data_IF_957564348312
#
_entry.id   IF_957564348312
#
_cell.length_a   1.000
_cell.length_b   1.000
_cell.length_c   1.000
_cell.angle_alpha   90.00
_cell.angle_beta   90.00
_cell.angle_gamma   90.00
#
_symmetry.space_group_name_H-M   'P 1'
#
loop_
_entity.id
_entity.type
_entity.pdbx_description
1 polymer ?
#
# COMPACT_ATOMS: atom_id res chain seq x y z
N UNK A 1 -4.23 61.96 -24.42
CA UNK A 1 -5.68 60.66 -24.05
C UNK A 1 -5.33 59.91 -22.79
N UNK A 2 -5.22 60.34 -21.81
CA UNK A 2 -5.27 59.61 -20.33
C UNK A 2 -6.70 59.94 -19.43
N UNK A 3 -7.16 59.17 -19.26
CA UNK A 3 -8.11 58.81 -18.33
C UNK A 3 -8.37 57.63 -17.59
N UNK A 4 -7.81 57.29 -15.91
CA UNK A 4 -8.60 56.77 -15.03
C UNK A 4 -7.98 57.21 -13.54
N UNK A 5 -8.20 57.75 -12.70
CA UNK A 5 -9.18 56.31 -11.68
C UNK A 5 -10.32 57.36 -10.54
N UNK A 6 -11.08 56.58 -10.65
CA UNK A 6 -12.27 57.07 -9.64
C UNK A 6 -11.78 57.27 -7.97
N UNK A 7 -12.06 58.21 -7.43
CA UNK A 7 -12.99 58.12 -5.60
C UNK A 7 -12.44 57.01 -4.70
N UNK A 8 -11.64 58.20 -3.64
CA UNK A 8 -11.98 57.98 -2.28
C UNK A 8 -12.96 58.40 -1.37
N UNK A 9 -14.03 57.95 -0.50
CA UNK A 9 -14.56 58.42 0.08
C UNK A 9 -14.18 58.52 1.42
N UNK A 10 -14.40 59.78 1.84
CA UNK A 10 -13.97 60.40 3.08
C UNK A 10 -15.31 60.18 3.65
N UNK A 11 -15.47 59.35 4.50
CA UNK A 11 -16.64 59.47 6.14
C UNK A 11 -15.88 60.58 6.99
N UNK A 12 -16.59 61.76 6.73
CA UNK A 12 -16.97 62.65 8.42
C UNK A 12 -17.78 62.49 9.13
N UNK A 13 -17.23 61.88 10.14
CA UNK A 13 -18.11 61.87 11.26
C UNK A 13 -18.15 63.16 11.82
N UNK A 14 -18.69 64.50 12.23
CA UNK A 14 -18.87 65.31 12.84
C UNK A 14 -19.73 65.70 14.12
N UNK A 15 -19.65 64.68 15.20
CA UNK A 15 -20.25 65.70 16.47
C UNK A 15 -19.11 65.98 17.33
N UNK A 16 -19.43 67.22 17.78
CA UNK A 16 -18.64 67.92 18.97
C UNK A 16 -17.15 68.63 18.79
N UNK A 17 -17.37 69.44 17.96
CA UNK A 17 -15.94 70.97 18.33
C UNK A 17 -14.55 70.38 18.55
N UNK A 18 -13.88 69.56 18.23
CA UNK A 18 -12.40 69.87 17.65
C UNK A 18 -11.88 68.90 16.62
N UNK A 19 -11.32 69.48 15.83
CA UNK A 19 -10.69 69.16 15.13
C UNK A 19 -9.13 68.30 14.90
N UNK A 20 -8.55 67.90 15.20
CA UNK A 20 -7.24 66.98 15.37
C UNK A 20 -7.63 66.26 14.09
N UNK A 21 -5.91 66.35 12.83
CA UNK A 21 -5.36 65.38 12.15
C UNK A 21 -4.99 64.02 13.41
N UNK A 22 -5.77 63.27 13.23
CA UNK A 22 -5.10 61.78 13.44
C UNK A 22 -4.57 61.53 12.62
N UNK A 23 -3.00 61.53 12.46
CA UNK A 23 -2.47 60.42 11.59
C UNK A 23 -3.12 58.78 11.53
N UNK A 24 -4.15 58.16 10.68
CA UNK A 24 -3.45 56.73 10.74
C UNK A 24 -2.52 55.94 10.24
N UNK A 25 -2.08 55.71 11.79
CA UNK A 25 -1.00 54.50 11.64
C UNK A 25 -1.05 53.72 10.60
N UNK A 26 -1.05 53.41 9.01
CA UNK A 26 -0.73 52.47 8.84
C UNK A 26 0.33 51.69 9.70
N UNK A 27 0.10 50.92 10.53
CA UNK A 27 0.91 49.68 11.07
C UNK A 27 0.98 48.50 9.59
N UNK A 28 1.77 48.72 9.31
CA UNK A 28 2.68 47.94 8.48
C UNK A 28 3.36 46.34 9.49
N UNK A 29 2.50 45.89 10.20
CA UNK A 29 2.83 44.61 11.08
C UNK A 29 3.25 44.00 10.06
N UNK A 30 4.89 44.00 9.58
CA UNK A 30 5.75 43.47 9.43
C UNK A 30 6.81 42.39 9.96
N UNK A 31 5.68 41.90 10.74
CA UNK A 31 5.54 40.91 11.85
C UNK A 31 5.53 39.35 11.22
N UNK A 32 5.04 39.19 9.66
CA UNK A 32 4.60 37.47 9.41
C UNK A 32 6.18 37.50 8.37
N UNK A 33 7.44 37.97 8.67
CA UNK A 33 8.21 37.29 7.65
C UNK A 33 9.40 36.49 8.87
N UNK A 34 9.14 36.69 10.00
CA UNK A 34 10.15 35.82 10.74
C UNK A 34 9.06 35.01 11.78
N UNK A 35 8.11 34.44 11.51
CA UNK A 35 7.83 32.82 12.33
C UNK A 35 8.99 31.97 12.17
N UNK A 36 9.42 32.02 13.52
CA UNK A 36 10.97 30.67 13.44
C UNK A 36 9.81 28.96 12.96
N UNK A 37 10.81 28.47 12.62
CA UNK A 37 10.28 27.14 12.41
C UNK A 37 9.51 26.43 13.01
N UNK A 38 9.68 26.62 14.73
CA UNK A 38 8.98 25.71 15.43
C UNK A 38 7.59 25.57 15.92
N UNK A 39 6.81 26.36 15.30
CA UNK A 39 5.49 27.40 15.13
C UNK A 39 4.79 27.10 13.97
N UNK A 40 5.33 26.00 13.42
CA UNK A 40 4.11 25.29 12.01
C UNK A 40 3.05 24.38 13.01
N UNK A 41 1.57 24.46 13.08
CA UNK A 41 0.62 23.70 13.84
C UNK A 41 0.98 22.25 12.95
N UNK A 42 0.03 21.30 13.92
CA UNK A 42 -0.09 19.80 13.39
C UNK A 42 0.07 19.46 11.74
N UNK A 43 0.79 18.75 11.26
CA UNK A 43 0.95 18.59 9.58
C UNK A 43 1.41 17.22 9.69
N UNK A 44 0.84 16.85 8.48
CA UNK A 44 1.24 15.16 7.87
C UNK A 44 2.23 14.99 7.36
N UNK A 45 2.92 14.08 7.35
CA UNK A 45 4.52 13.75 6.63
C UNK A 45 3.74 12.73 5.93
N UNK A 46 3.37 13.40 4.97
CA UNK A 46 3.47 12.95 3.21
C UNK A 46 4.07 11.78 2.95
N UNK A 47 5.45 11.53 3.35
CA UNK A 47 6.69 10.83 2.78
C UNK A 47 6.08 9.91 2.77
N UNK A 48 5.85 9.44 4.46
CA UNK A 48 5.79 8.25 5.44
C UNK A 48 4.26 7.71 5.38
N UNK A 49 3.60 8.41 4.62
CA UNK A 49 1.79 8.51 4.64
C UNK A 49 0.73 8.05 3.22
N UNK A 50 1.61 6.63 2.78
CA UNK A 50 1.25 6.76 1.16
C UNK A 50 -0.25 5.62 0.89
N UNK A 51 -0.52 5.47 -0.42
CA UNK A 51 -1.69 4.38 -0.27
C UNK A 51 -0.43 2.67 -0.38
N UNK A 52 -1.45 2.00 -0.52
CA UNK A 52 -0.97 0.69 -0.05
C UNK A 52 -1.58 -0.72 -0.77
N UNK A 53 -0.90 -1.54 -0.84
CA UNK A 53 -1.51 -2.14 -2.04
C UNK A 53 -1.16 -3.84 -0.81
N UNK A 54 -1.64 -4.50 0.07
CA UNK A 54 -1.92 -5.45 0.77
C UNK A 54 -2.56 -6.76 0.24
N UNK A 55 -1.75 -7.90 0.55
CA UNK A 55 -2.15 -9.22 0.54
C UNK A 55 -3.81 -9.69 1.63
N UNK A 56 -4.53 -10.35 0.58
CA UNK A 56 -5.54 -11.36 1.47
C UNK A 56 -4.96 -11.81 2.69
N UNK A 57 -5.63 -11.46 3.74
CA UNK A 57 -5.40 -12.44 5.30
C UNK A 57 -3.99 -12.03 5.80
N UNK A 58 -3.05 -11.28 5.00
CA UNK A 58 -1.90 -10.55 5.60
C UNK A 58 -2.20 -9.33 6.31
N UNK A 59 -1.62 -8.95 7.41
CA UNK A 59 -2.11 -7.77 8.05
C UNK A 59 -1.48 -6.79 7.35
N UNK A 60 -2.53 -5.41 7.03
CA UNK A 60 -1.60 -4.57 6.63
C UNK A 60 -2.06 -3.39 7.54
N UNK A 61 -1.17 -2.47 7.15
CA UNK A 61 -1.12 -1.27 7.67
C UNK A 61 -1.03 0.08 7.27
N UNK A 62 -1.84 0.95 7.51
CA UNK A 62 -1.90 2.52 6.85
C UNK A 62 -1.30 3.55 7.87
N UNK A 63 0.10 3.87 7.44
CA UNK A 63 0.86 4.52 8.40
C UNK A 63 0.10 6.11 8.15
N UNK A 64 0.15 6.78 8.91
CA UNK A 64 -0.29 7.99 9.11
C UNK A 64 0.84 8.77 10.15
N UNK A 65 1.56 9.23 9.84
CA UNK A 65 2.60 10.66 10.26
C UNK A 65 2.53 11.48 10.60
N UNK A 66 2.44 12.30 11.78
CA UNK A 66 2.12 13.53 12.34
C UNK A 66 2.75 14.09 13.26
N UNK A 67 3.72 15.20 12.56
CA UNK A 67 4.26 16.30 13.90
C UNK A 67 3.45 17.34 14.10
N UNK A 68 4.30 17.80 14.95
CA UNK A 68 3.53 19.04 16.13
C UNK A 68 2.24 18.76 16.17
N UNK A 69 1.71 17.09 17.05
CA UNK A 69 0.45 17.29 17.26
C UNK A 69 0.28 17.74 18.18
N UNK A 70 1.00 17.80 19.33
CA UNK A 70 0.55 18.74 20.36
C UNK A 70 -0.54 18.09 21.80
N UNK A 71 -1.37 18.61 22.06
CA UNK A 71 -2.36 17.94 23.00
C UNK A 71 -3.63 17.47 21.66
N UNK A 72 -3.48 17.26 20.40
CA UNK A 72 -4.72 17.06 19.49
C UNK A 72 -4.67 15.52 19.39
N UNK A 73 -5.92 14.88 18.63
CA UNK A 73 -5.72 13.29 18.63
C UNK A 73 -5.67 12.96 16.93
N UNK A 74 -5.32 12.18 16.50
CA UNK A 74 -5.38 11.62 15.37
C UNK A 74 -6.75 10.44 15.30
N UNK A 75 -7.62 10.35 14.45
CA UNK A 75 -8.46 9.32 14.09
C UNK A 75 -8.56 8.58 12.92
N UNK A 76 -9.33 7.50 12.62
CA UNK A 76 -9.13 7.08 11.48
C UNK A 76 -10.47 7.17 11.12
N UNK A 77 -11.13 7.47 9.74
CA UNK A 77 -12.54 7.23 9.02
C UNK A 77 -12.47 6.41 7.71
N UNK A 78 -13.25 5.31 7.37
CA UNK A 78 -13.45 4.88 6.80
C UNK A 78 -14.63 5.60 5.64
N UNK A 79 -14.12 6.02 4.67
CA UNK A 79 -14.93 6.72 3.48
C UNK A 79 -15.89 6.01 2.97
N UNK A 80 -16.03 4.76 2.88
CA UNK A 80 -17.63 4.25 1.81
C UNK A 80 -18.04 4.65 2.98
N UNK A 81 -18.70 4.42 4.03
CA UNK A 81 -19.63 4.35 5.01
C UNK A 81 -19.52 5.84 6.03
N UNK A 82 -18.73 6.71 5.91
CA UNK A 82 -17.84 7.53 6.79
C UNK A 82 -18.16 6.80 8.03
N UNK A 83 -17.35 5.71 8.49
CA UNK A 83 -17.41 4.92 9.63
C UNK A 83 -15.64 5.14 10.72
N UNK A 84 -16.11 6.31 11.50
CA UNK A 84 -15.37 6.50 12.90
C UNK A 84 -14.55 5.06 13.12
N UNK A 85 -13.16 4.86 12.99
CA UNK A 85 -12.62 3.51 13.12
C UNK A 85 -12.31 3.57 14.23
N UNK A 86 -11.24 4.45 14.74
CA UNK A 86 -10.17 4.81 16.43
C UNK A 86 -10.44 6.21 16.21
N UNK A 87 -10.23 6.51 17.43
CA UNK A 87 -9.34 7.56 18.16
C UNK A 87 -8.68 7.81 18.95
N UNK A 88 -7.17 8.09 18.45
CA UNK A 88 -6.04 8.00 19.42
C UNK A 88 -5.54 6.32 19.15
N UNK A 89 -5.63 6.21 20.44
CA UNK A 89 -5.23 4.63 20.70
C UNK A 89 -6.73 3.41 20.86
N UNK A 90 -7.82 4.38 21.04
CA UNK A 90 -8.88 3.62 21.25
C UNK A 90 -9.64 3.19 20.04
N UNK A 91 -10.34 2.19 19.39
CA UNK A 91 -11.34 1.58 18.80
C UNK A 91 -12.23 1.78 18.84
N UNK A 92 -12.75 2.29 17.90
CA UNK A 92 -14.21 2.36 18.18
C UNK A 92 -15.62 2.17 17.16
N UNK A 93 -15.34 1.04 16.08
CA UNK A 93 -15.77 0.41 15.40
C UNK A 93 -15.99 -1.25 16.19
N UNK A 94 -16.88 -1.86 16.37
CA UNK A 94 -16.90 -3.42 16.55
C UNK A 94 -16.17 -4.31 15.86
N UNK A 95 -15.66 -3.97 14.63
CA UNK A 95 -14.63 -4.75 14.08
C UNK A 95 -13.51 -4.81 14.20
N UNK A 96 -13.26 -6.14 15.13
CA UNK A 96 -11.36 -5.96 16.27
C UNK A 96 -10.79 -6.07 15.38
N UNK A 97 -10.95 -6.22 14.12
CA UNK A 97 -9.55 -6.37 13.22
C UNK A 97 -8.73 -5.24 12.81
N UNK A 98 -9.96 -4.24 13.38
CA UNK A 98 -9.24 -2.54 12.89
C UNK A 98 -8.77 -2.22 13.96
N UNK A 99 -7.41 -1.71 14.26
CA UNK A 99 -6.67 -1.21 15.98
C UNK A 99 -5.84 0.02 15.30
N UNK A 100 -5.63 0.82 15.77
CA UNK A 100 -4.59 1.97 16.09
C UNK A 100 -3.52 1.58 17.13
N UNK A 101 -2.44 1.68 15.92
CA UNK A 101 -1.07 1.37 16.58
C UNK A 101 0.13 2.93 16.89
N UNK A 102 -0.26 3.33 17.59
CA UNK A 102 0.65 4.29 17.91
C UNK A 102 2.49 4.00 18.31
N UNK A 103 3.76 4.80 17.39
CA UNK A 103 4.76 4.93 17.67
C UNK A 103 5.19 5.98 17.69
N UNK A 104 5.66 6.68 19.51
CA UNK A 104 6.10 7.41 19.61
C UNK A 104 7.22 8.10 19.50
N UNK A 105 8.26 7.21 19.02
CA UNK A 105 9.86 7.40 18.59
C UNK A 105 9.16 8.26 17.10
N UNK A 106 8.75 7.87 16.07
CA UNK A 106 8.34 8.19 14.49
C UNK A 106 7.41 9.31 14.52
N UNK A 107 6.39 9.66 15.55
CA UNK A 107 5.03 9.94 15.57
C UNK A 107 4.22 9.12 14.31
N UNK A 108 4.08 8.25 14.46
CA UNK A 108 3.56 7.46 13.41
C UNK A 108 1.84 6.69 14.13
N UNK A 109 0.80 6.83 13.91
CA UNK A 109 -0.34 6.88 13.80
C UNK A 109 -0.98 5.57 13.58
N UNK A 110 -0.38 4.52 13.04
CA UNK A 110 -0.78 3.80 11.99
C UNK A 110 -1.96 3.03 12.44
N UNK A 111 -2.73 2.99 11.35
CA UNK A 111 -3.74 2.12 11.20
C UNK A 111 -4.19 0.21 10.99
N UNK A 112 -3.62 -1.16 11.56
CA UNK A 112 -3.66 -2.07 11.84
C UNK A 112 -4.65 -2.80 11.29
N UNK A 113 -4.75 -3.39 9.90
CA UNK A 113 -5.84 -4.22 9.36
C UNK A 113 -5.47 -5.91 9.65
N UNK A 114 -5.97 -6.66 10.13
CA UNK A 114 -5.78 -7.72 10.63
C UNK A 114 -6.59 -8.66 9.52
N UNK A 115 -6.14 -9.39 9.05
CA UNK A 115 -7.04 -10.47 8.18
C UNK A 115 -7.46 -9.96 6.62
N UNK A 116 -7.08 -9.10 6.05
CA UNK A 116 -7.95 -8.04 5.54
C UNK A 116 -8.59 -8.59 3.81
N UNK A 117 -9.54 -8.18 3.78
CA UNK A 117 -10.62 -9.33 2.73
C UNK A 117 -10.70 -8.17 1.39
N UNK A 118 -10.69 -8.60 0.51
CA UNK A 118 -11.15 -8.09 -0.54
C UNK A 118 -11.94 -6.71 -0.66
N UNK A 119 -12.92 -6.44 -0.07
CA UNK A 119 -14.12 -5.80 0.20
C UNK A 119 -13.70 -4.21 1.13
N UNK A 120 -12.54 -4.73 2.27
CA UNK A 120 -11.65 -3.68 2.71
C UNK A 120 -11.10 -2.72 1.89
N UNK A 121 -10.99 -2.62 0.89
CA UNK A 121 -10.24 -2.13 -0.38
C UNK A 121 -11.02 -0.51 -0.57
N UNK A 122 -10.70 0.25 -0.47
CA UNK A 122 -11.12 1.51 -0.54
C UNK A 122 -10.59 2.96 0.20
N UNK A 123 -10.89 3.77 0.28
CA UNK A 123 -9.88 5.27 0.97
C UNK A 123 -10.42 4.99 2.20
N UNK A 124 -9.04 5.16 2.86
CA UNK A 124 -9.07 5.37 4.92
C UNK A 124 -8.28 7.08 4.77
N UNK A 125 -8.83 7.89 6.29
CA UNK A 125 -8.69 8.81 6.36
C UNK A 125 -8.18 9.13 7.38
N UNK A 126 -6.77 9.97 7.60
CA UNK A 126 -6.07 10.20 8.78
C UNK A 126 -7.01 11.86 9.11
N UNK A 127 -7.19 11.77 10.20
CA UNK A 127 -7.99 12.86 10.66
C UNK A 127 -6.99 13.40 11.94
N UNK A 128 -6.73 15.01 11.82
CA UNK A 128 -6.15 15.40 13.06
C UNK A 128 -7.37 16.25 13.80
N UNK A 129 -7.54 16.18 15.12
CA UNK A 129 -8.97 17.07 15.64
C UNK A 129 -8.57 18.84 16.17
N UNK A 130 -7.98 19.01 14.62
CA UNK A 130 -7.71 20.76 14.82
C UNK A 130 -9.33 21.48 14.03
N UNK A 131 -9.66 22.89 14.02
CA UNK A 131 -10.52 23.41 14.43
C UNK A 131 -10.49 24.27 12.80
N UNK A 132 -10.87 24.19 12.04
CA UNK A 132 -11.75 22.84 11.41
C UNK A 132 -10.83 21.40 11.73
N UNK A 133 -11.03 20.27 11.72
CA UNK A 133 -10.23 19.54 11.32
C UNK A 133 -9.54 19.24 10.03
N UNK A 134 -8.52 18.91 9.84
CA UNK A 134 -7.68 18.34 9.22
C UNK A 134 -7.53 16.61 8.27
N UNK A 135 -7.53 16.20 7.47
CA UNK A 135 -7.59 14.88 6.93
C UNK A 135 -6.53 14.74 6.07
N UNK A 136 -5.28 13.71 6.02
CA UNK A 136 -5.18 12.82 4.93
C UNK A 136 -5.76 11.78 4.30
N UNK A 137 -6.20 11.64 3.02
CA UNK A 137 -6.61 10.38 2.50
C UNK A 137 -5.77 9.13 1.93
N UNK A 138 -5.94 8.46 2.27
CA UNK A 138 -5.19 7.40 1.25
C UNK A 138 -5.84 6.04 0.82
N UNK A 139 -5.59 5.80 -0.08
CA UNK A 139 -6.14 4.10 -0.41
C UNK A 139 -5.60 3.07 -0.43
N UNK A 140 -6.33 1.67 0.16
CA UNK A 140 -5.51 0.27 0.45
C UNK A 140 -6.28 -0.13 -0.56
N UNK A 141 -5.57 -1.25 -1.41
CA UNK A 141 -5.72 -2.05 -2.15
C UNK A 141 -5.76 -3.36 -1.62
N UNK A 142 -6.76 -4.08 -1.73
CA UNK A 142 -6.38 -5.79 -1.17
C UNK A 142 -6.66 -6.56 -2.22
N UNK A 143 -5.34 -7.66 -2.62
CA UNK A 143 -5.09 -8.04 -3.39
C UNK A 143 -5.18 -9.42 -3.85
N UNK A 144 -5.18 -10.46 -4.36
CA UNK A 144 -5.05 -12.14 -4.29
C UNK A 144 -3.83 -12.45 -5.09
N UNK A 145 -3.21 -12.66 -4.86
CA UNK A 145 -1.91 -12.75 -5.84
C UNK A 145 -2.56 -14.03 -6.48
N UNK A 146 -2.28 -14.31 -7.78
CA UNK A 146 -2.45 -15.76 -9.07
C UNK A 146 -1.67 -16.86 -9.37
N UNK A 147 -1.00 -17.66 -9.04
CA UNK A 147 -0.28 -18.53 -9.64
C UNK A 147 -0.69 -19.14 -10.89
N UNK A 148 -0.20 -19.70 -11.78
CA UNK A 148 -0.80 -20.42 -12.87
C UNK A 148 0.21 -20.82 -13.33
N UNK A 149 0.58 -22.13 -14.02
CA UNK A 149 1.47 -23.03 -14.75
C UNK A 149 1.47 -22.64 -16.28
N UNK A 150 1.96 -22.46 -16.98
CA UNK A 150 1.77 -22.04 -18.14
C UNK A 150 1.54 -24.01 -19.01
N UNK A 151 0.64 -24.10 -19.90
CA UNK A 151 0.22 -25.37 -20.30
C UNK A 151 -1.49 -25.64 -20.45
N UNK A 152 -2.12 -26.61 -20.96
CA UNK A 152 -3.19 -26.78 -20.74
C UNK A 152 -3.44 -27.90 -19.33
N UNK A 153 -4.44 -28.62 -18.90
CA UNK A 153 -4.17 -29.32 -17.17
C UNK A 153 -3.46 -30.27 -17.64
N UNK A 154 -2.80 -31.41 -19.17
CA UNK A 154 -1.87 -31.92 -19.19
C UNK A 154 -0.91 -31.51 -20.08
N UNK A 155 0.01 -31.76 -19.87
CA UNK A 155 0.93 -32.08 -20.68
C UNK A 155 1.94 -33.09 -21.45
N UNK A 156 1.82 -33.17 -22.63
CA UNK A 156 2.51 -34.54 -23.29
C UNK A 156 3.80 -34.34 -24.19
N UNK A 157 4.88 -35.12 -23.66
CA UNK A 157 6.65 -35.03 -24.32
C UNK A 157 6.96 -36.06 -24.32
N UNK A 158 7.32 -36.16 -25.36
CA UNK A 158 8.21 -37.24 -25.82
C UNK A 158 9.63 -37.83 -24.81
N UNK A 159 9.81 -38.77 -24.68
CA UNK A 159 10.76 -39.67 -24.07
C UNK A 159 12.23 -38.70 -25.02
N UNK A 160 13.47 -38.70 -23.98
CA UNK A 160 14.54 -37.72 -24.10
C UNK A 160 14.11 -36.25 -24.87
N UNK A 161 13.28 -35.82 -24.68
CA UNK A 161 12.88 -34.18 -24.77
C UNK A 161 13.30 -33.34 -23.87
N UNK A 162 13.23 -32.21 -23.17
CA UNK A 162 13.54 -31.58 -22.49
C UNK A 162 11.80 -30.63 -21.87
N UNK A 163 11.76 -31.54 -20.95
CA UNK A 163 10.36 -30.30 -20.07
C UNK A 163 11.16 -29.26 -19.06
N UNK A 164 9.99 -28.33 -19.70
CA UNK A 164 9.51 -27.02 -19.55
C UNK A 164 9.02 -26.24 -18.98
N UNK A 165 8.55 -26.53 -17.51
CA UNK A 165 7.47 -25.67 -16.74
C UNK A 165 7.63 -24.39 -16.37
N UNK A 166 6.57 -23.75 -17.03
CA UNK A 166 6.49 -22.21 -16.75
C UNK A 166 5.28 -21.93 -15.74
N UNK A 167 6.21 -21.70 -14.28
CA UNK A 167 5.00 -21.14 -13.11
C UNK A 167 5.23 -19.42 -13.38
N UNK A 168 3.83 -19.18 -13.21
CA UNK A 168 3.84 -17.78 -13.26
C UNK A 168 2.93 -17.08 -12.30
N UNK A 169 3.29 -16.47 -11.11
CA UNK A 169 2.87 -15.40 -9.91
C UNK A 169 2.44 -14.06 -10.57
N UNK A 170 1.28 -13.68 -10.67
CA UNK A 170 0.63 -12.34 -11.10
C UNK A 170 -0.21 -11.72 -9.66
N UNK A 171 -0.25 -10.48 -9.50
CA UNK A 171 -0.94 -9.40 -8.75
C UNK A 171 -0.55 -9.59 -7.27
N UNK A 172 0.56 -10.08 -7.63
CA UNK A 172 1.64 -9.93 -5.73
C UNK A 172 2.29 -8.49 -5.72
N UNK A 173 1.86 -7.67 -4.42
CA UNK A 173 2.30 -6.53 -4.64
C UNK A 173 3.75 -6.58 -4.57
N UNK A 174 4.27 -7.50 -3.94
CA UNK A 174 5.71 -7.82 -3.57
C UNK A 174 5.94 -9.47 -3.85
N UNK A 175 7.34 -9.36 -4.69
CA UNK A 175 7.97 -11.23 -5.15
C UNK A 175 7.61 -12.12 -4.21
N UNK A 176 7.52 -12.74 -4.33
CA UNK A 176 7.33 -14.12 -3.43
C UNK A 176 8.75 -14.45 -3.15
N UNK A 177 9.04 -14.53 -1.60
CA UNK A 177 10.35 -14.66 -1.17
C UNK A 177 10.92 -16.15 -1.55
N UNK A 178 10.17 -17.37 -1.90
CA UNK A 178 10.44 -18.56 -2.29
C UNK A 178 9.70 -19.15 -3.23
N UNK A 179 9.63 -19.98 -4.29
CA UNK A 179 9.30 -20.64 -4.95
C UNK A 179 9.37 -22.72 -5.11
N UNK A 180 8.74 -23.18 -4.71
CA UNK A 180 8.98 -24.88 -4.36
C UNK A 180 8.03 -25.36 -5.43
N UNK A 181 8.93 -25.99 -5.77
CA UNK A 181 8.66 -27.26 -7.02
C UNK A 181 8.10 -28.70 -6.82
N UNK A 182 7.21 -29.34 -6.48
CA UNK A 182 7.18 -30.40 -6.21
C UNK A 182 6.64 -31.42 -7.48
N UNK A 183 7.25 -32.99 -7.37
CA UNK A 183 6.70 -34.15 -8.15
C UNK A 183 5.73 -35.08 -7.37
N UNK A 184 5.08 -35.45 -7.80
CA UNK A 184 3.89 -36.34 -6.47
C UNK A 184 4.11 -36.47 -5.12
N UNK A 185 3.57 -35.14 -5.01
CA UNK A 185 4.29 -34.75 -3.59
C UNK A 185 5.69 -34.65 -2.67
N UNK A 186 6.76 -35.09 -3.64
CA UNK A 186 8.04 -35.27 -3.29
C UNK A 186 8.41 -33.31 -3.64
N UNK A 187 9.05 -32.95 -3.11
CA UNK A 187 10.51 -31.71 -3.65
C UNK A 187 11.07 -32.39 -4.17
N UNK A 188 11.38 -31.59 -5.47
CA UNK A 188 12.01 -31.94 -6.51
C UNK A 188 13.99 -31.75 -5.92
N UNK A 189 14.65 -32.33 -5.56
CA UNK A 189 16.36 -32.37 -5.88
C UNK A 189 16.81 -31.55 -6.97
N UNK A 190 17.05 -30.75 -7.42
CA UNK A 190 17.47 -29.77 -7.86
C UNK A 190 19.22 -30.77 -8.37
N UNK A 191 19.64 -31.30 -7.43
CA UNK A 191 21.13 -31.61 -7.37
C UNK A 191 21.18 -32.95 -7.39
N UNK A 192 20.27 -33.49 -7.62
CA UNK A 192 20.46 -35.32 -8.25
C UNK A 192 21.04 -36.24 -8.81
N UNK A 193 21.56 -36.97 -8.39
CA UNK A 193 22.73 -37.67 -9.43
C UNK A 193 22.43 -37.94 -11.36
N UNK A 194 20.62 -38.07 -11.18
CA UNK A 194 20.28 -38.36 -12.74
C UNK A 194 20.63 -36.52 -13.04
N UNK A 195 21.02 -35.89 -12.69
CA UNK A 195 21.80 -34.20 -13.51
C UNK A 195 20.90 -33.91 -14.11
N UNK A 196 20.98 -32.66 -14.97
CA UNK A 196 19.67 -31.81 -15.92
C UNK A 196 18.18 -31.69 -15.20
N UNK A 197 18.59 -31.54 -14.19
CA UNK A 197 17.14 -30.57 -13.41
C UNK A 197 17.10 -29.64 -12.57
N UNK A 198 16.81 -28.47 -13.36
CA UNK A 198 17.08 -26.75 -13.10
C UNK A 198 16.45 -26.62 -12.62
N UNK A 199 16.25 -25.14 -11.66
CA UNK A 199 15.08 -24.25 -11.08
C UNK A 199 15.42 -23.24 -11.70
N UNK A 200 15.01 -22.03 -11.95
CA UNK A 200 15.44 -20.48 -12.49
C UNK A 200 14.10 -19.97 -12.25
N UNK A 201 14.23 -19.15 -11.04
CA UNK A 201 13.24 -17.99 -10.77
C UNK A 201 13.73 -16.07 -11.13
N UNK A 202 12.68 -15.74 -11.62
CA UNK A 202 13.07 -14.54 -12.06
C UNK A 202 12.14 -13.73 -11.56
N UNK A 203 12.70 -12.51 -10.25
CA UNK A 203 11.63 -11.98 -9.72
C UNK A 203 11.54 -10.59 -10.55
N UNK A 204 10.52 -9.66 -10.40
CA UNK A 204 9.85 -8.84 -11.13
C UNK A 204 8.22 -8.30 -10.82
N UNK A 205 7.55 -7.61 -11.21
CA UNK A 205 6.36 -7.33 -10.97
C UNK A 205 5.16 -8.26 -11.57
N UNK A 206 5.51 -9.25 -12.29
CA UNK A 206 5.37 -10.71 -12.34
C UNK A 206 6.38 -12.04 -11.97
N UNK A 207 6.62 -12.42 -11.45
CA UNK A 207 7.59 -13.53 -11.12
C UNK A 207 7.47 -14.86 -11.91
N UNK A 208 8.42 -15.41 -12.67
CA UNK A 208 8.08 -16.27 -13.43
C UNK A 208 9.16 -17.28 -13.11
N UNK A 209 9.19 -18.83 -12.31
CA UNK A 209 10.06 -19.56 -12.62
C UNK A 209 9.96 -20.83 -13.68
N UNK A 210 10.79 -21.30 -13.93
CA UNK A 210 11.24 -22.24 -14.77
C UNK A 210 11.66 -23.53 -14.29
N UNK A 211 10.73 -24.49 -14.07
CA UNK A 211 11.70 -26.13 -14.07
C UNK A 211 11.42 -26.61 -15.18
N UNK A 212 13.00 -26.84 -15.33
CA UNK A 212 13.58 -27.57 -16.60
C UNK A 212 13.82 -29.05 -16.06
N UNK A 213 13.40 -30.11 -16.25
CA UNK A 213 13.91 -31.19 -16.77
C UNK A 213 14.68 -32.18 -18.30
N UNK A 214 16.08 -32.23 -18.51
CA UNK A 214 16.39 -32.52 -19.35
C UNK A 214 16.55 -34.02 -19.59
N UNK A 215 16.53 -34.44 -20.90
CA UNK A 215 16.35 -36.12 -21.26
C UNK A 215 15.38 -36.23 -20.30
N UNK A 216 13.93 -36.20 -20.71
CA UNK A 216 12.40 -37.02 -20.02
C UNK A 216 12.27 -38.34 -20.49
N UNK A 217 12.23 -38.98 -18.75
CA UNK A 217 12.19 -40.42 -19.31
C UNK A 217 10.62 -40.18 -18.59
N UNK A 218 10.30 -41.84 -18.68
CA UNK A 218 8.73 -42.12 -18.44
C UNK A 218 8.36 -41.84 -16.81
N UNK A 219 9.34 -41.92 -15.97
CA UNK A 219 9.28 -42.02 -14.30
C UNK A 219 9.39 -40.14 -14.21
N UNK A 220 9.78 -39.54 -15.22
CA UNK A 220 8.99 -37.94 -14.45
C UNK A 220 7.53 -37.88 -14.81
N UNK A 221 6.98 -38.66 -15.42
CA UNK A 221 5.53 -38.76 -15.85
C UNK A 221 4.90 -38.57 -14.63
N UNK A 222 3.82 -37.14 -14.03
CA UNK A 222 3.13 -37.26 -12.85
C UNK A 222 2.87 -35.64 -12.66
N UNK A 223 2.26 -35.77 -11.26
CA UNK A 223 1.83 -34.48 -10.97
C UNK A 223 3.02 -33.36 -10.27
N UNK A 224 2.91 -32.41 -11.24
CA UNK A 224 3.84 -30.84 -11.04
C UNK A 224 2.97 -30.02 -10.59
N UNK A 225 3.64 -29.46 -9.09
CA UNK A 225 2.78 -28.28 -8.30
C UNK A 225 3.68 -27.37 -7.78
N UNK A 226 3.47 -25.73 -8.93
CA UNK A 226 4.15 -24.85 -8.26
C UNK A 226 3.75 -23.75 -7.07
N UNK A 227 4.74 -24.10 -5.96
CA UNK A 227 4.21 -23.19 -4.52
C UNK A 227 4.91 -21.97 -4.35
N UNK A 228 4.33 -20.88 -4.72
CA UNK A 228 5.11 -19.70 -4.05
C UNK A 228 4.62 -19.43 -2.60
N UNK A 229 5.53 -18.53 -1.93
CA UNK A 229 5.16 -18.50 -0.63
C UNK A 229 4.24 -17.44 -0.60
N UNK A 230 3.33 -16.59 -1.34
CA UNK A 230 2.56 -15.17 -0.96
C UNK A 230 1.68 -15.91 -2.10
N UNK A 231 1.30 -17.04 -2.94
CA UNK A 231 -0.07 -16.89 -3.28
C UNK A 231 -0.21 -18.71 -3.61
N UNK A 232 -1.48 -18.88 -3.88
CA UNK A 232 -1.99 -20.42 -3.57
C UNK A 232 -1.10 -21.36 -4.74
N UNK A 233 -0.76 -22.80 -4.41
CA UNK A 233 -0.15 -23.26 -5.59
C UNK A 233 -0.78 -23.55 -6.67
N UNK A 234 -0.60 -23.54 -7.91
CA UNK A 234 -0.77 -24.31 -9.30
C UNK A 234 -0.14 -25.62 -9.37
N UNK A 235 -0.94 -26.46 -10.23
CA UNK A 235 -0.54 -27.54 -10.47
C UNK A 235 -0.75 -27.89 -11.93
N UNK A 236 -0.17 -29.17 -12.68
CA UNK A 236 0.15 -29.45 -14.11
C UNK A 236 1.06 -30.86 -13.81
N UNK A 237 -0.35 -31.46 -14.93
CA UNK A 237 -0.37 -33.33 -15.01
C UNK A 237 1.12 -33.34 -16.23
N UNK A 238 1.89 -34.27 -16.44
CA UNK A 238 2.88 -34.11 -16.95
C UNK A 238 3.20 -35.68 -17.54
N UNK A 239 3.05 -35.97 -18.29
CA UNK A 239 2.46 -37.43 -19.45
C UNK A 239 4.48 -37.57 -20.67
N UNK A 240 5.12 -38.60 -20.49
CA UNK A 240 5.88 -38.97 -21.18
C UNK A 240 5.43 -39.67 -22.19
N UNK A 241 5.62 -39.69 -23.25
CA UNK A 241 5.41 -40.53 -24.37
C UNK A 241 6.73 -41.57 -24.56
N UNK A 242 6.44 -42.52 -24.41
CA UNK A 242 7.42 -43.33 -25.83
C UNK A 242 7.23 -43.03 -27.25
N UNK A 243 7.94 -42.39 -27.45
CA UNK A 243 7.92 -42.02 -29.21
C UNK A 243 7.79 -43.40 -30.28
#
# INVERSE_FOLDING_TARGET
>A
MITHWLLLILVVCCLGGNCSAFNEIYDSDESNLLRTPLDRGPHFDLSASKNITALVGKTAYLNCRVKNIGNKTVSWVRHRDIHLLTVGRFTYTSDQRFQAVHNPQTDDWSLQIRYPQKRDTGVYECQISTTPPVGHSMFLAVVEPITTIVGVPDLYINTDSTVNLTCIVRNSPEPPSTIFWTHNNQEINYDSPRGGVSVITKKGEMTTSYLLIQRARTTDSGKYVCSPSNADPSTINVHILNG
#
